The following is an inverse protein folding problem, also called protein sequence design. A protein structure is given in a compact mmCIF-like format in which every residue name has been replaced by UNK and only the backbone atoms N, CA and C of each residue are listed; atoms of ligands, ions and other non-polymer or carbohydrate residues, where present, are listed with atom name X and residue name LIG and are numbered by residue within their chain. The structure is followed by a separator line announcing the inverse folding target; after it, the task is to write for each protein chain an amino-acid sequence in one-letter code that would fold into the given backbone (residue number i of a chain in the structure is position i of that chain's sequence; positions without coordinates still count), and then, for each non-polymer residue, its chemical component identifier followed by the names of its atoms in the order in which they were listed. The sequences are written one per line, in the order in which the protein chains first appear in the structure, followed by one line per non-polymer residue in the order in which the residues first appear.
data_IF_052348856141
#
_entry.id   IF_052348856141
#
_cell.length_a   1.000
_cell.length_b   1.000
_cell.length_c   1.000
_cell.angle_alpha   90.00
_cell.angle_beta   90.00
_cell.angle_gamma   90.00
#
_symmetry.space_group_name_H-M   'P 1'
#
loop_
_entity.id
_entity.type
_entity.pdbx_description
1 polymer ?
#
# COMPACT_ATOMS: atom_id res chain seq x y z
N UNK A 1 -17.36 18.66 -8.53
CA UNK A 1 -18.28 17.91 -7.31
C UNK A 1 -17.73 17.33 -6.75
N UNK A 2 -17.83 16.51 -5.60
CA UNK A 2 -17.13 15.65 -4.95
C UNK A 2 -17.88 14.45 -4.99
N UNK A 3 -18.93 14.06 -5.46
CA UNK A 3 -19.39 12.19 -5.69
C UNK A 3 -19.01 11.82 -4.01
N UNK A 4 -18.73 12.10 -3.25
CA UNK A 4 -18.97 11.29 -1.60
C UNK A 4 -19.44 9.88 -2.05
N UNK A 5 -20.43 9.49 -2.41
CA UNK A 5 -21.19 7.89 -2.73
C UNK A 5 -20.34 7.38 -3.83
N UNK A 6 -20.63 7.92 -4.71
CA UNK A 6 -19.68 7.52 -6.18
C UNK A 6 -18.31 6.88 -4.78
N UNK A 7 -17.54 7.58 -5.04
CA UNK A 7 -16.09 7.40 -4.27
C UNK A 7 -16.41 6.06 -3.39
N UNK A 8 -16.90 6.31 -2.21
CA UNK A 8 -17.13 5.23 -1.24
C UNK A 8 -17.52 3.76 -1.89
N UNK A 9 -18.23 3.66 -2.89
CA UNK A 9 -18.92 2.69 -4.30
C UNK A 9 -17.26 2.08 -4.62
N UNK A 10 -16.77 3.16 -5.15
CA UNK A 10 -15.52 2.99 -6.17
C UNK A 10 -14.60 2.65 -5.26
N UNK A 11 -13.94 2.94 -4.39
CA UNK A 11 -13.47 2.37 -3.33
C UNK A 11 -14.02 0.99 -2.44
N UNK A 12 -14.87 0.84 -2.12
CA UNK A 12 -14.95 -0.81 -1.86
C UNK A 12 -14.62 -1.97 -2.79
N UNK A 13 -15.23 -1.20 -3.87
CA UNK A 13 -14.98 -1.82 -5.36
C UNK A 13 -13.79 -2.12 -5.39
N UNK A 14 -12.82 -1.36 -5.92
CA UNK A 14 -11.13 -1.49 -5.97
C UNK A 14 -10.45 -2.53 -4.32
N UNK A 15 -10.90 -2.49 -3.47
CA UNK A 15 -10.31 -2.72 -2.00
C UNK A 15 -10.07 -4.66 -2.12
N UNK A 16 -9.56 -5.33 -1.35
CA UNK A 16 -9.85 -6.85 -1.20
C UNK A 16 -11.29 -6.53 -0.68
N UNK A 17 -11.53 -7.63 -1.55
CA UNK A 17 -12.53 -8.85 -1.37
C UNK A 17 -12.49 -9.46 0.39
N UNK A 18 -13.46 -9.91 0.51
CA UNK A 18 -13.21 -10.35 2.42
C UNK A 18 -12.87 -11.92 1.92
N UNK A 19 -12.66 -12.37 1.15
CA UNK A 19 -12.26 -13.92 1.14
C UNK A 19 -10.35 -13.29 0.41
N UNK A 20 -9.93 -12.29 -0.54
CA UNK A 20 -8.81 -12.28 -0.33
C UNK A 20 -7.93 -11.49 0.46
N UNK A 21 -8.78 -10.35 1.47
CA UNK A 21 -8.23 -10.07 2.96
C UNK A 21 -7.54 -11.57 3.73
N UNK A 22 -8.90 -12.46 4.03
CA UNK A 22 -8.65 -13.44 4.78
C UNK A 22 -7.16 -14.44 4.12
N UNK A 23 -7.62 -14.86 2.68
CA UNK A 23 -6.44 -15.42 2.53
C UNK A 23 -4.76 -14.81 2.53
N UNK A 24 -4.79 -13.56 2.15
CA UNK A 24 -3.47 -12.55 2.98
C UNK A 24 -3.24 -12.73 4.28
N UNK A 25 -4.25 -12.93 5.31
CA UNK A 25 -4.23 -13.25 7.05
C UNK A 25 -3.69 -14.55 6.65
N UNK A 26 -4.20 -15.55 6.45
CA UNK A 26 -4.12 -16.85 6.78
C UNK A 26 -2.60 -17.80 5.77
N UNK A 27 -2.42 -16.45 4.97
CA UNK A 27 -1.18 -16.78 3.85
C UNK A 27 0.21 -16.48 4.75
N UNK A 28 0.09 -14.97 5.60
CA UNK A 28 0.98 -14.70 6.22
C UNK A 28 1.19 -15.41 7.85
N UNK A 29 -0.26 -15.67 7.94
CA UNK A 29 -0.34 -16.13 9.92
C UNK A 29 0.93 -17.64 9.50
N UNK A 30 0.87 -18.49 8.48
CA UNK A 30 1.16 -19.51 8.49
C UNK A 30 2.23 -19.40 8.13
N UNK A 31 3.01 -18.53 7.11
CA UNK A 31 4.63 -18.29 6.74
C UNK A 31 5.09 -18.39 8.36
N UNK A 32 4.80 -17.52 9.18
CA UNK A 32 4.66 -16.84 10.37
C UNK A 32 4.83 -17.91 11.21
N UNK A 33 4.06 -18.97 11.73
CA UNK A 33 3.33 -19.83 12.39
C UNK A 33 5.25 -20.94 11.98
N UNK A 34 5.12 -21.21 10.41
CA UNK A 34 5.98 -22.13 10.24
C UNK A 34 7.41 -21.52 10.79
N UNK A 35 7.98 -20.28 10.44
CA UNK A 35 8.98 -20.18 10.52
C UNK A 35 9.55 -19.76 11.96
N UNK A 36 8.42 -19.77 12.88
CA UNK A 36 8.75 -19.78 14.19
C UNK A 36 9.00 -20.97 15.00
N UNK A 37 8.61 -22.45 14.47
CA UNK A 37 8.42 -23.65 15.01
C UNK A 37 9.96 -24.33 14.41
N UNK A 38 10.05 -23.85 13.25
CA UNK A 38 11.17 -24.38 12.24
C UNK A 38 12.78 -24.24 13.43
N UNK A 39 13.00 -25.77 13.36
CA UNK A 39 14.26 -26.27 14.48
C UNK A 39 15.79 -24.99 13.90
N UNK A 40 16.23 -24.89 12.83
CA UNK A 40 17.17 -24.13 12.34
C UNK A 40 16.90 -22.90 12.21
N UNK A 41 15.65 -22.04 11.91
CA UNK A 41 15.55 -20.48 11.72
C UNK A 41 15.27 -20.15 13.30
N UNK A 42 14.02 -20.89 13.81
CA UNK A 42 13.63 -20.39 14.96
C UNK A 42 14.75 -19.58 16.13
N UNK A 43 16.32 -20.32 15.89
CA UNK A 43 17.08 -19.75 17.11
C UNK A 43 17.60 -18.65 16.81
N UNK A 44 17.85 -18.38 15.55
CA UNK A 44 18.08 -17.15 14.24
C UNK A 44 17.30 -15.88 14.18
N UNK A 45 15.99 -16.45 14.27
CA UNK A 45 15.02 -15.70 13.59
C UNK A 45 14.88 -14.54 15.57
N UNK A 46 15.13 -13.10 15.01
CA UNK A 46 14.53 -11.74 16.37
C UNK A 46 13.07 -11.80 16.14
N UNK A 47 12.13 -11.22 15.01
CA UNK A 47 11.34 -11.14 15.06
C UNK A 47 10.60 -11.02 13.50
N UNK A 48 9.52 -11.28 13.28
CA UNK A 48 8.73 -11.33 12.35
C UNK A 48 7.12 -10.30 11.84
N UNK A 49 7.80 -9.18 11.12
CA UNK A 49 6.57 -8.43 11.08
C UNK A 49 6.06 -8.25 9.38
N UNK A 50 5.14 -7.96 8.99
CA UNK A 50 4.27 -7.49 7.86
C UNK A 50 4.98 -5.92 7.40
N UNK A 51 4.99 -5.78 5.96
CA UNK A 51 5.63 -4.58 5.15
C UNK A 51 4.60 -4.23 4.12
N UNK A 52 5.20 -3.40 3.11
CA UNK A 52 4.50 -2.93 1.68
C UNK A 52 3.34 -2.48 2.16
N UNK A 53 2.49 -2.62 0.66
CA UNK A 53 1.10 -2.08 0.68
C UNK A 53 0.85 -2.37 1.23
N UNK A 54 0.19 -3.54 1.96
CA UNK A 54 -0.64 -4.63 2.67
C UNK A 54 -0.45 -4.03 4.15
N UNK A 55 0.78 -4.02 4.32
CA UNK A 55 0.80 -3.50 5.74
C UNK A 55 0.50 -1.33 5.86
N UNK A 56 0.72 -1.01 4.62
CA UNK A 56 0.56 0.11 4.54
C UNK A 56 -1.14 1.14 3.72
N UNK A 57 -1.66 -0.42 3.89
CA UNK A 57 -3.23 -0.38 3.80
C UNK A 57 -3.34 0.19 2.58
N UNK A 58 -2.25 0.63 1.25
CA UNK A 58 -2.28 1.45 -0.16
C UNK A 58 -2.58 -0.15 -1.25
N UNK A 59 -2.96 -1.20 -0.75
CA UNK A 59 -2.53 -2.52 -1.29
C UNK A 59 -4.34 -2.07 -1.79
N UNK A 60 -4.51 -2.55 -3.64
CA UNK A 60 -5.83 -2.88 -4.51
C UNK A 60 -6.12 -3.87 -4.89
N UNK A 61 -6.98 -4.62 -5.08
CA UNK A 61 -7.27 -5.79 -5.15
C UNK A 61 -6.78 -6.43 -6.65
N UNK A 62 -6.07 -7.61 -6.02
CA UNK A 62 -5.35 -8.02 -8.06
C UNK A 62 -6.44 -7.88 -9.10
N UNK A 63 -5.49 -7.97 -10.11
CA UNK A 63 -6.16 -8.44 -11.50
C UNK A 63 -6.55 -9.55 -11.48
N UNK A 64 -7.21 -9.97 -12.50
CA UNK A 64 -8.00 -11.07 -12.78
C UNK A 64 -7.19 -12.44 -12.53
N UNK A 65 -5.78 -12.38 -12.76
CA UNK A 65 -4.66 -13.32 -13.30
C UNK A 65 -3.04 -13.27 -12.07
N UNK A 66 -3.28 -11.83 -10.79
CA UNK A 66 -2.64 -11.49 -10.39
C UNK A 66 -3.09 -12.11 -8.83
N UNK A 67 -2.32 -12.22 -7.92
CA UNK A 67 -2.51 -12.52 -6.28
C UNK A 67 -2.50 -11.09 -5.76
N UNK A 68 -2.85 -11.20 -4.68
CA UNK A 68 -2.36 -10.11 -3.44
C UNK A 68 -1.00 -10.40 -2.60
N UNK A 69 0.00 -9.03 -3.08
CA UNK A 69 0.76 -9.33 -2.73
C UNK A 69 1.39 -8.66 -1.12
N UNK A 70 1.70 -9.67 0.16
CA UNK A 70 1.99 -9.81 0.95
C UNK A 70 3.61 -9.75 1.18
N UNK A 71 4.42 -8.30 1.88
CA UNK A 71 5.55 -8.67 2.61
C UNK A 71 5.67 -8.98 4.04
N UNK A 72 6.58 -9.88 3.81
CA UNK A 72 6.60 -10.25 5.29
C UNK A 72 8.36 -10.38 5.97
N UNK A 73 8.58 -9.91 6.49
CA UNK A 73 9.84 -9.45 7.22
C UNK A 73 10.14 -10.16 8.32
N UNK A 74 11.51 -10.77 8.25
CA UNK A 74 12.01 -11.19 8.98
C UNK A 74 13.31 -11.09 9.76
N UNK A 75 13.57 -10.27 10.84
CA UNK A 75 14.95 -9.82 11.41
C UNK A 75 15.75 -11.18 11.81
N UNK A 76 16.90 -10.90 11.35
CA UNK A 76 17.81 -12.32 11.97
C UNK A 76 18.72 -11.70 12.85
N UNK A 77 19.30 -13.00 13.19
CA UNK A 77 20.96 -12.63 13.72
C UNK A 77 22.16 -12.56 13.17
N UNK A 78 21.58 -12.95 11.83
CA UNK A 78 23.19 -12.55 10.40
C UNK A 78 23.65 -11.67 10.23
N UNK A 79 24.62 -11.85 11.13
CA UNK A 79 25.37 -10.69 10.89
C UNK A 79 26.38 -10.45 9.55
N UNK A 80 26.35 -9.04 8.90
CA UNK A 80 27.01 -8.54 7.31
C UNK A 80 28.36 -9.23 7.54
N UNK A 81 29.36 -9.32 8.75
CA UNK A 81 30.42 -9.69 8.71
C UNK A 81 30.59 -11.07 8.36
N UNK A 82 29.96 -12.08 8.80
CA UNK A 82 29.28 -13.46 8.78
C UNK A 82 29.17 -13.58 7.36
N UNK A 83 28.57 -13.21 6.69
CA UNK A 83 27.81 -13.43 5.19
C UNK A 83 28.16 -12.37 4.10
N UNK A 84 29.49 -11.50 3.94
CA UNK A 84 30.15 -10.78 2.76
C UNK A 84 29.22 -11.36 1.29
N UNK A 85 29.00 -12.26 1.39
CA UNK A 85 28.14 -12.15 -0.08
C UNK A 85 27.05 -12.67 0.49
N UNK A 86 25.72 -11.80 0.47
CA UNK A 86 24.94 -11.52 0.96
C UNK A 86 23.89 -12.85 0.54
N UNK A 87 24.10 -13.23 -0.80
CA UNK A 87 23.07 -15.09 -1.02
C UNK A 87 23.71 -16.03 0.37
N UNK A 88 24.74 -16.05 0.84
CA UNK A 88 24.54 -16.68 1.64
C UNK A 88 23.62 -16.76 3.04
N UNK A 89 23.21 -15.78 2.99
CA UNK A 89 22.16 -15.27 4.46
C UNK A 89 20.92 -16.06 4.11
N UNK A 90 20.49 -15.67 2.60
CA UNK A 90 19.57 -16.21 1.54
C UNK A 90 19.17 -17.60 1.81
N UNK A 91 20.62 -17.87 2.13
CA UNK A 91 20.81 -19.36 1.90
C UNK A 91 20.58 -20.45 2.84
N UNK A 92 20.78 -19.26 3.83
CA UNK A 92 20.30 -20.49 5.60
C UNK A 92 18.68 -20.30 5.15
N UNK A 93 17.80 -20.36 4.59
CA UNK A 93 16.06 -20.26 4.88
C UNK A 93 15.89 -21.04 3.44
N UNK A 94 16.61 -21.91 2.32
CA UNK A 94 16.53 -23.08 1.53
C UNK A 94 15.81 -24.12 2.27
N UNK A 95 16.52 -24.68 3.09
CA UNK A 95 15.98 -25.80 3.81
C UNK A 95 14.90 -25.69 4.28
N UNK A 96 14.20 -24.71 4.54
CA UNK A 96 12.74 -24.24 5.20
C UNK A 96 12.27 -24.54 4.08
N UNK A 97 11.79 -23.34 2.87
CA UNK A 97 11.31 -23.46 2.06
C UNK A 97 11.60 -24.62 1.26
N UNK A 98 12.22 -25.57 0.64
CA UNK A 98 12.36 -26.61 0.28
C UNK A 98 11.44 -27.79 1.11
N UNK A 99 11.70 -27.50 2.39
CA UNK A 99 10.50 -28.65 3.36
C UNK A 99 8.80 -27.72 3.31
N UNK A 100 9.02 -26.63 3.12
CA UNK A 100 7.18 -26.22 3.30
C UNK A 100 6.63 -25.85 1.83
N UNK A 101 7.53 -25.29 0.94
CA UNK A 101 7.17 -24.31 -0.19
C UNK A 101 7.68 -24.88 -1.56
N UNK A 102 8.12 -26.32 -1.17
CA UNK A 102 9.00 -27.30 -2.74
C UNK A 102 7.81 -26.91 -3.83
N UNK A 103 8.37 -26.59 -5.02
CA UNK A 103 8.03 -25.95 -6.36
C UNK A 103 7.29 -25.22 -5.99
N UNK A 104 6.71 -23.89 -5.23
CA UNK A 104 5.78 -22.90 -4.67
C UNK A 104 6.63 -21.82 -4.50
N UNK A 105 8.36 -22.02 -4.14
CA UNK A 105 9.15 -20.53 -4.18
C UNK A 105 9.88 -20.07 -5.22
N UNK A 106 10.41 -19.14 -5.21
CA UNK A 106 10.97 -17.97 -6.55
C UNK A 106 12.44 -17.12 -5.41
N UNK A 107 13.65 -17.55 -5.65
CA UNK A 107 14.50 -16.98 -5.03
C UNK A 107 14.58 -15.64 -5.91
N UNK A 108 14.80 -14.62 -5.55
CA UNK A 108 13.84 -13.15 -5.93
C UNK A 108 15.51 -12.78 -5.49
N UNK A 109 15.87 -11.06 -5.96
CA UNK A 109 16.86 -10.34 -5.71
C UNK A 109 16.96 -10.00 -4.27
N UNK A 110 16.11 -9.81 -3.51
CA UNK A 110 16.03 -9.47 -2.22
C UNK A 110 15.31 -10.18 -1.37
N UNK A 111 14.22 -11.14 -1.55
CA UNK A 111 13.78 -11.81 -1.27
C UNK A 111 13.02 -13.34 -1.85
N UNK A 112 12.46 -13.84 -1.03
CA UNK A 112 11.81 -15.34 -1.89
C UNK A 112 10.56 -14.86 -2.06
N UNK A 113 9.64 -15.24 -2.67
CA UNK A 113 8.80 -15.09 -3.53
C UNK A 113 7.93 -16.68 -3.57
N UNK A 114 6.96 -16.77 -2.61
CA UNK A 114 6.54 -17.57 -2.48
C UNK A 114 4.56 -17.30 -3.70
N UNK A 115 4.38 -18.69 -4.17
CA UNK A 115 3.21 -18.60 -4.74
C UNK A 115 2.30 -20.26 -4.32
N UNK A 116 1.29 -19.39 -2.77
CA UNK A 116 0.85 -20.06 -2.32
C UNK A 116 -0.54 -19.74 -2.92
N UNK A 117 -1.85 -20.65 -2.69
CA UNK A 117 -3.33 -20.70 -3.35
C UNK A 117 -3.91 -19.16 -2.76
N UNK A 118 -4.42 -18.09 -3.51
CA UNK A 118 -4.69 -16.69 -3.44
C UNK A 118 -4.28 -15.28 -3.44
N UNK A 119 -2.94 -16.04 -2.62
CA UNK A 119 -1.38 -15.15 -1.99
C UNK A 119 -0.17 -15.37 -2.70
N UNK A 120 0.34 -14.28 -3.10
CA UNK A 120 1.57 -13.91 -3.47
C UNK A 120 2.59 -13.73 -2.13
N UNK A 121 3.45 -14.36 -1.49
CA UNK A 121 3.86 -14.21 -0.40
C UNK A 121 5.52 -13.51 -0.94
N UNK A 122 6.12 -12.20 -0.16
CA UNK A 122 7.64 -12.02 -0.37
C UNK A 122 8.05 -12.20 1.06
N UNK A 123 8.93 -13.37 1.16
CA UNK A 123 9.68 -13.58 2.38
C UNK A 123 11.12 -12.82 2.02
N UNK A 124 11.03 -11.64 2.85
CA UNK A 124 12.63 -10.73 2.93
C UNK A 124 13.44 -10.86 4.44
N UNK A 125 14.45 -11.36 3.85
CA UNK A 125 15.07 -11.53 5.30
C UNK A 125 16.24 -10.47 5.26
N UNK A 126 16.48 -9.86 6.85
CA UNK A 126 17.42 -9.01 7.25
C UNK A 126 18.48 -9.33 8.00
N UNK A 127 19.16 -8.54 8.31
CA UNK A 127 21.00 -8.45 9.04
C UNK A 127 20.45 -8.71 10.15
N UNK A 128 21.45 -8.76 10.84
CA UNK A 128 21.35 -9.05 12.77
C UNK A 128 21.22 -7.08 12.54
N UNK A 129 20.01 -6.57 13.59
CA UNK A 129 19.68 -5.35 13.92
C UNK A 129 21.34 -4.95 15.48
N UNK A 130 21.08 -3.72 15.56
CA UNK A 130 22.52 -3.43 16.45
C UNK A 130 22.23 -4.53 17.82
N UNK A 131 22.93 -4.30 18.52
CA UNK A 131 22.74 -4.92 20.12
C UNK A 131 21.15 -4.22 20.71
N UNK A 132 21.57 -2.94 20.67
CA UNK A 132 19.89 -2.11 21.55
C UNK A 132 18.51 -2.51 20.27
N UNK A 133 18.72 -2.60 19.49
CA UNK A 133 17.41 -2.91 18.79
C UNK A 133 17.15 -4.06 18.63
N UNK A 134 18.30 -5.55 18.97
CA UNK A 134 17.51 -6.32 18.94
C UNK A 134 16.77 -6.84 20.70
N UNK A 135 17.52 -6.15 21.23
CA UNK A 135 16.71 -6.12 22.58
C UNK A 135 14.70 -5.50 22.24
N UNK A 136 14.97 -4.19 21.63
CA UNK A 136 13.54 -3.78 21.63
C UNK A 136 13.14 -4.81 20.55
N UNK A 137 13.27 -5.59 19.75
CA UNK A 137 12.38 -5.89 18.56
C UNK A 137 12.02 -7.36 19.35
N UNK A 138 13.17 -7.77 19.87
CA UNK A 138 12.38 -8.76 20.68
C UNK A 138 11.84 -8.74 21.60
N UNK A 139 11.80 -7.33 22.32
CA UNK A 139 10.28 -7.04 23.27
C UNK A 139 8.66 -6.90 22.40
N UNK A 140 9.50 -6.08 21.65
CA UNK A 140 8.23 -6.08 20.45
C UNK A 140 7.28 -7.65 19.52
N UNK A 141 7.79 -8.18 19.69
CA UNK A 141 7.77 -9.61 19.14
C UNK A 141 7.05 -10.17 20.07
N UNK A 142 7.37 -9.89 21.95
CA UNK A 142 6.39 -10.30 22.97
C UNK A 142 5.30 -9.40 23.37
N UNK A 143 5.05 -8.22 22.83
CA UNK A 143 4.02 -7.42 23.09
C UNK A 143 3.02 -7.19 21.22
N UNK A 144 3.30 -7.93 20.35
CA UNK A 144 2.80 -7.45 18.96
C UNK A 144 2.46 -8.78 18.28
N UNK A 145 2.43 -10.02 19.48
CA UNK A 145 1.33 -11.28 18.97
C UNK A 145 0.47 -11.18 18.69
N UNK A 146 -0.27 -10.16 19.40
CA UNK A 146 -1.75 -9.90 19.46
C UNK A 146 -1.90 -8.56 19.41
N UNK A 147 -3.11 -8.54 18.57
CA UNK A 147 -3.97 -7.28 18.05
C UNK A 147 -3.22 -6.49 16.78
N UNK A 148 -2.49 -7.10 15.94
CA UNK A 148 -2.47 -6.07 14.62
C UNK A 148 -2.81 -6.72 13.36
N UNK A 149 -3.54 -8.02 13.77
CA UNK A 149 -4.34 -9.06 12.56
C UNK A 149 -5.75 -8.80 12.41
N UNK A 150 -6.39 -7.81 13.36
CA UNK A 150 -7.49 -7.22 13.22
C UNK A 150 -8.02 -6.02 12.30
N UNK A 151 -7.17 -5.75 11.10
CA UNK A 151 -7.12 -4.61 10.24
C UNK A 151 -8.18 -4.47 9.69
N UNK A 152 -9.33 -4.78 10.30
CA UNK A 152 -10.90 -4.41 9.30
C UNK A 152 -10.61 -2.84 8.66
N UNK A 153 -11.03 -2.91 7.02
CA UNK A 153 -10.68 -2.02 5.93
C UNK A 153 -11.37 -0.34 6.75
N UNK A 154 -11.78 -0.42 7.95
CA UNK A 154 -13.04 0.74 7.84
C UNK A 154 -12.50 2.12 8.62
N UNK A 155 -12.22 3.08 8.34
CA UNK A 155 -12.12 4.54 8.92
C UNK A 155 -11.94 4.75 10.16
N UNK A 156 -12.74 3.82 10.70
CA UNK A 156 -12.76 4.20 11.94
C UNK A 156 -11.74 3.18 12.89
N UNK A 157 -10.48 2.77 12.40
CA UNK A 157 -9.81 2.21 13.21
C UNK A 157 -8.19 2.49 13.53
N UNK A 158 -8.24 3.83 12.35
CA UNK A 158 -6.96 4.68 11.93
C UNK A 158 -6.77 5.23 13.31
N UNK A 159 -7.47 5.79 14.00
CA UNK A 159 -7.01 6.41 15.24
C UNK A 159 -6.36 5.80 16.49
N UNK A 160 -7.17 4.85 16.48
CA UNK A 160 -6.68 3.47 17.21
C UNK A 160 -4.73 3.12 16.33
N UNK A 161 -4.91 2.91 15.71
CA UNK A 161 -3.28 2.20 14.92
C UNK A 161 -2.52 3.56 14.88
N UNK A 162 -2.62 4.86 15.05
CA UNK A 162 -1.56 5.79 15.14
C UNK A 162 -1.55 5.95 17.21
N UNK A 163 -2.71 5.66 17.87
CA UNK A 163 -2.24 6.10 19.03
C UNK A 163 -1.37 4.76 19.41
N UNK A 164 -1.96 3.54 19.25
CA UNK A 164 -0.80 2.67 19.22
C UNK A 164 0.64 2.57 18.39
N UNK A 165 1.03 3.00 17.87
CA UNK A 165 1.97 3.53 17.26
C UNK A 165 2.99 4.34 18.17
N UNK A 166 2.32 5.59 18.11
CA UNK A 166 2.81 6.22 19.15
C UNK A 166 2.51 6.02 20.44
N UNK A 167 1.86 5.56 20.95
CA UNK A 167 2.07 4.51 22.29
C UNK A 167 3.31 4.16 22.49
N UNK A 168 3.27 3.19 21.60
CA UNK A 168 4.97 2.39 21.38
C UNK A 168 5.99 3.08 20.91
N UNK A 169 6.41 4.07 20.55
CA UNK A 169 7.03 4.95 20.35
C UNK A 169 7.47 6.29 21.87
N UNK A 170 5.93 6.44 22.41
CA UNK A 170 6.31 7.39 23.39
C UNK A 170 6.63 6.74 24.83
N UNK A 171 6.54 5.44 25.17
CA UNK A 171 7.20 4.69 25.94
C UNK A 171 8.74 4.51 26.35
N UNK A 172 9.43 4.48 25.42
CA UNK A 172 10.77 4.32 25.24
C UNK A 172 11.58 5.38 26.05
N UNK A 173 10.67 6.83 26.38
CA UNK A 173 11.42 7.95 27.27
C UNK A 173 12.39 8.52 26.48
N UNK A 174 12.89 8.97 25.23
CA UNK A 174 13.92 9.44 25.02
C UNK A 174 13.51 10.27 23.62
N UNK A 175 13.56 11.54 23.54
CA UNK A 175 13.53 12.55 22.74
C UNK A 175 14.55 12.42 21.11
N UNK A 176 14.27 11.09 20.66
CA UNK A 176 14.83 10.88 19.82
C UNK A 176 14.81 9.36 19.24
N UNK A 177 14.38 8.96 19.33
CA UNK A 177 14.17 7.18 18.94
C UNK A 177 14.51 7.49 17.05
N UNK A 178 15.43 6.90 16.92
CA UNK A 178 15.29 6.09 15.15
C UNK A 178 15.29 4.78 15.54
N UNK A 179 14.35 3.76 14.83
CA UNK A 179 15.15 2.57 14.68
C UNK A 179 16.36 2.63 13.75
N UNK A 180 17.12 1.85 13.87
CA UNK A 180 18.43 2.30 12.75
C UNK A 180 17.70 1.46 11.33
N UNK A 181 18.58 1.95 10.20
CA UNK A 181 17.94 1.24 9.30
C UNK A 181 18.37 -0.50 9.29
N UNK A 182 17.45 -1.39 8.92
CA UNK A 182 17.83 -2.79 8.45
C UNK A 182 18.64 -2.87 7.55
N UNK A 183 19.19 -4.42 7.16
CA UNK A 183 19.80 -4.21 6.05
C UNK A 183 19.07 -5.50 5.15
N UNK A 184 19.11 -5.45 3.93
CA UNK A 184 18.22 -6.38 2.98
C UNK A 184 19.38 -7.16 2.43
N UNK A 185 20.29 -8.51 2.13
CA UNK A 185 20.47 -9.20 0.94
C UNK A 185 20.40 -8.89 -0.23
N UNK A 186 21.00 -8.06 -0.99
CA UNK A 186 20.67 -8.17 -2.88
C UNK A 186 21.49 -9.23 -3.22
N UNK A 187 21.22 -10.21 -3.78
CA UNK A 187 21.68 -11.04 -4.31
C UNK A 187 22.45 -10.58 -5.50
N UNK A 188 21.72 -9.90 -6.70
CA UNK A 188 21.95 -9.64 -7.83
C UNK A 188 23.28 -8.42 -7.54
N UNK A 189 22.94 -7.69 -6.84
CA UNK A 189 23.71 -6.42 -6.71
C UNK A 189 25.36 -6.74 -5.45
N UNK A 190 24.82 -7.96 -5.02
CA UNK A 190 26.06 -8.78 -3.94
C UNK A 190 26.48 -7.39 -2.76
N UNK A 191 25.14 -6.89 -2.40
CA UNK A 191 25.69 -5.87 -1.85
C UNK A 191 24.56 -6.48 0.05
N UNK A 192 24.53 -5.44 0.74
CA UNK A 192 23.66 -5.30 1.97
C UNK A 192 22.67 -4.12 1.23
N UNK A 193 21.60 -3.42 1.04
CA UNK A 193 21.16 -2.78 0.80
C UNK A 193 20.42 -2.18 2.34
N UNK A 194 20.21 -0.72 2.60
CA UNK A 194 19.54 -0.62 3.73
C UNK A 194 18.09 -0.08 3.33
N UNK A 195 17.35 -0.35 4.24
CA UNK A 195 15.67 0.04 4.53
C UNK A 195 15.27 0.30 5.71
N UNK A 196 14.39 0.74 5.50
CA UNK A 196 13.69 1.11 7.17
C UNK A 196 12.31 1.17 6.66
N UNK A 197 11.60 -0.12 7.07
CA UNK A 197 10.09 -0.61 6.65
C UNK A 197 9.25 0.20 7.51
N UNK A 198 9.58 0.34 8.50
CA UNK A 198 8.94 0.88 9.78
C UNK A 198 8.84 2.64 9.58
N UNK A 199 9.77 3.35 9.02
CA UNK A 199 9.66 4.94 8.95
C UNK A 199 8.78 5.00 7.47
N UNK A 200 8.67 3.59 6.34
CA UNK A 200 8.21 3.51 5.29
C UNK A 200 6.55 3.82 6.02
N UNK A 201 6.58 2.85 6.78
CA UNK A 201 4.48 2.81 7.26
C UNK A 201 4.40 4.11 8.36
N UNK A 202 4.98 5.05 9.07
CA UNK A 202 5.16 5.49 9.92
C UNK A 202 4.72 7.14 8.92
N UNK A 203 5.80 7.13 7.78
CA UNK A 203 5.49 8.29 7.06
C UNK A 203 4.11 8.05 6.53
N UNK A 204 3.90 7.23 6.08
CA UNK A 204 2.22 7.06 5.63
C UNK A 204 0.85 7.11 6.30
N UNK A 205 1.30 7.04 7.54
CA UNK A 205 0.64 7.16 8.45
C UNK A 205 0.56 8.47 9.16
N UNK A 206 1.99 9.30 9.29
CA UNK A 206 1.80 10.94 9.31
C UNK A 206 0.93 11.75 8.53
N UNK A 207 1.49 11.27 6.82
CA UNK A 207 0.72 11.60 5.87
C UNK A 207 -0.63 11.70 5.63
N UNK A 208 -1.29 10.19 6.24
CA UNK A 208 -2.94 10.55 6.07
C UNK A 208 -3.06 11.19 7.13
N UNK A 209 -2.92 10.94 8.04
CA UNK A 209 -3.27 11.93 9.18
C UNK A 209 -3.13 13.54 8.60
N UNK A 210 -2.51 14.23 8.20
CA UNK A 210 -2.35 15.26 7.78
C UNK A 210 -3.04 15.56 6.22
N UNK A 211 -3.57 14.64 5.47
CA UNK A 211 -4.63 14.78 4.46
C UNK A 211 -5.42 14.22 5.43
N UNK A 212 -5.88 14.40 6.67
CA UNK A 212 -7.55 14.45 6.96
C UNK A 212 -7.93 12.58 6.95
N UNK A 213 -7.41 12.15 6.80
CA UNK A 213 -7.38 10.24 6.59
C UNK A 213 -7.65 10.05 5.20
N UNK A 214 -7.53 10.68 4.27
CA UNK A 214 -7.87 10.71 2.76
C UNK A 214 -6.93 10.25 2.00
N UNK A 215 -5.58 10.36 2.53
CA UNK A 215 -4.32 9.94 1.44
C UNK A 215 -4.03 8.78 1.07
N UNK A 216 -4.34 7.62 1.65
CA UNK A 216 -4.37 6.58 1.45
C UNK A 216 -5.55 5.82 0.89
N UNK A 217 -6.44 6.46 0.50
CA UNK A 217 -7.82 6.31 -0.44
C UNK A 217 -7.63 7.10 -1.88
N UNK A 218 -6.61 8.19 -1.88
CA UNK A 218 -6.16 8.83 -3.20
C UNK A 218 -4.70 7.85 -3.36
N UNK A 219 -4.33 7.54 -2.78
CA UNK A 219 -2.95 6.23 -3.68
C UNK A 219 -3.93 4.89 -3.98
N UNK A 220 -4.74 4.63 -3.45
CA UNK A 220 -5.62 3.63 -4.09
C UNK A 220 -6.07 3.83 -5.44
N UNK A 221 -6.58 5.12 -5.11
CA UNK A 221 -7.65 5.26 -6.31
C UNK A 221 -6.91 5.51 -7.49
N UNK A 222 -5.12 6.17 -7.46
CA UNK A 222 -4.07 6.59 -8.53
C UNK A 222 -3.58 5.17 -8.79
N UNK A 223 -3.29 4.13 -7.95
CA UNK A 223 -2.81 3.09 -8.23
C UNK A 223 -3.47 2.54 -9.42
N UNK A 224 -5.38 1.93 -8.82
CA UNK A 224 -5.90 1.73 -9.53
C UNK A 224 -6.15 2.25 -10.94
N UNK A 225 -6.13 3.50 -11.12
CA UNK A 225 -6.09 4.36 -12.48
C UNK A 225 -4.86 3.54 -13.27
N UNK A 226 -3.30 3.56 -12.63
CA UNK A 226 -2.11 3.40 -13.40
C UNK A 226 -2.24 1.47 -13.46
N UNK A 227 -3.55 0.72 -12.68
CA UNK A 227 -3.43 -0.62 -13.10
C UNK A 227 -3.97 -0.62 -14.36
N UNK A 228 -5.37 0.19 -14.76
CA UNK A 228 -6.39 -0.10 -15.93
C UNK A 228 -5.52 0.65 -16.79
N UNK A 229 -4.67 1.59 -16.87
CA UNK A 229 -4.26 2.60 -17.96
C UNK A 229 -4.03 1.31 -19.10
N UNK A 230 -4.49 1.63 -20.70
CA UNK A 230 -4.09 1.07 -21.65
C UNK A 230 -2.97 0.98 -22.03
N UNK A 231 -2.19 1.85 -21.72
CA UNK A 231 -0.57 2.20 -22.41
C UNK A 231 0.23 0.98 -21.61
N UNK A 232 -0.52 0.44 -20.57
CA UNK A 232 -0.01 -0.56 -19.43
C UNK A 232 1.79 -0.59 -19.20
N UNK A 233 2.08 0.90 -18.76
CA UNK A 233 3.58 0.95 -18.51
C UNK A 233 3.97 0.23 -17.02
N UNK A 234 5.24 0.23 -17.54
CA UNK A 234 6.04 -1.13 -16.92
C UNK A 234 6.06 -0.26 -15.30
N UNK A 235 6.61 1.17 -15.67
CA UNK A 235 6.96 1.57 -14.20
C UNK A 235 6.19 3.16 -14.69
N UNK A 236 6.02 4.16 -13.39
CA UNK A 236 7.03 3.13 -11.41
C UNK A 236 5.72 2.50 -11.44
N UNK A 237 6.04 1.10 -10.46
CA UNK A 237 5.91 0.27 -9.81
C UNK A 237 4.67 0.46 -8.37
N UNK A 238 4.23 -0.23 -7.80
CA UNK A 238 3.62 0.37 -6.73
C UNK A 238 4.18 0.81 -5.74
N UNK A 239 5.50 0.64 -5.05
CA UNK A 239 5.86 1.63 -3.99
C UNK A 239 6.68 3.10 -4.76
N UNK A 240 7.75 3.20 -5.52
CA UNK A 240 7.92 4.61 -6.32
C UNK A 240 7.07 5.21 -6.66
N UNK A 241 5.38 4.78 -7.12
CA UNK A 241 4.21 5.50 -7.54
C UNK A 241 3.69 6.19 -5.94
N UNK A 242 3.97 5.44 -4.98
CA UNK A 242 3.08 5.68 -3.83
C UNK A 242 4.24 6.87 -3.06
N UNK A 243 5.27 7.05 -3.52
CA UNK A 243 6.04 8.18 -2.88
C UNK A 243 6.34 9.39 -4.31
N UNK A 244 5.52 9.05 -5.24
CA UNK A 244 5.48 10.45 -6.09
C UNK A 244 4.09 11.00 -5.70
N UNK A 245 3.30 10.38 -5.22
CA UNK A 245 1.61 10.32 -4.89
C UNK A 245 2.63 11.01 -3.62
N UNK A 246 3.01 10.97 -2.68
CA UNK A 246 3.02 11.15 -1.21
C UNK A 246 3.82 12.69 -1.25
N UNK A 247 4.79 12.99 -2.41
CA UNK A 247 5.50 13.89 -2.34
C UNK A 247 4.02 15.31 -2.92
N UNK A 248 3.23 14.54 -3.78
CA UNK A 248 2.49 15.86 -4.81
C UNK A 248 1.36 16.15 -3.86
N UNK A 249 0.97 14.99 -3.32
CA UNK A 249 -0.70 15.24 -2.33
C UNK A 249 -0.81 16.38 -1.61
N UNK A 250 -1.12 17.29 -1.85
CA UNK A 250 -1.15 18.32 -0.28
C UNK A 250 -2.01 17.50 1.28
N UNK A 251 -1.59 18.48 2.23
CA UNK A 251 -2.04 18.44 3.58
C UNK A 251 -3.60 19.21 3.34
N UNK A 252 -4.02 18.66 4.37
CA UNK A 252 -5.82 19.37 4.37
C UNK A 252 -6.73 19.04 3.48
N UNK A 253 -6.14 18.08 2.54
CA UNK A 253 -7.92 17.48 1.85
C UNK A 253 -8.68 17.10 2.41
N UNK A 254 -10.15 17.82 1.39
CA UNK A 254 -11.47 17.51 2.31
C UNK A 254 -11.90 16.30 1.90
N UNK A 255 -11.40 15.68 1.19
CA UNK A 255 -12.28 14.29 0.17
C UNK A 255 -10.91 13.67 -0.95
N UNK A 256 -11.67 12.37 -1.33
CA UNK A 256 -10.80 11.53 -2.29
C UNK A 256 -10.66 12.54 -3.45
N UNK A 257 -12.01 12.89 -4.21
CA UNK A 257 -11.78 13.38 -4.97
C UNK A 257 -11.29 15.00 -5.38
N UNK A 258 -11.42 15.77 -4.41
CA UNK A 258 -9.93 17.08 -4.43
C UNK A 258 -8.44 16.14 -4.28
N UNK A 259 -8.25 15.93 -3.41
CA UNK A 259 -7.24 15.08 -3.40
C UNK A 259 -6.61 14.38 -4.50
N UNK A 260 -7.27 13.59 -5.23
CA UNK A 260 -6.55 12.95 -6.56
C UNK A 260 -6.86 13.99 -7.53
N UNK A 261 -7.37 15.07 -7.87
CA UNK A 261 -6.76 16.19 -8.78
C UNK A 261 -6.11 16.97 -8.27
N UNK A 262 -5.47 17.22 -6.92
CA UNK A 262 -4.54 18.29 -6.79
C UNK A 262 -3.43 17.44 -6.81
N UNK A 263 -2.81 16.25 -6.15
CA UNK A 263 -2.14 15.30 -6.60
C UNK A 263 -1.56 15.48 -8.16
N UNK A 264 -2.57 14.83 -8.65
CA UNK A 264 -2.29 14.91 -10.24
C UNK A 264 -1.95 16.08 -10.76
N UNK A 265 -2.22 16.87 -10.42
CA UNK A 265 -1.93 18.32 -10.94
C UNK A 265 -0.91 19.15 -9.98
N UNK A 266 -0.45 18.64 -9.16
CA UNK A 266 0.89 18.96 -8.45
C UNK A 266 2.11 17.98 -9.36
N UNK A 267 1.90 16.39 -9.40
CA UNK A 267 2.34 16.09 -10.25
C UNK A 267 2.66 16.35 -11.71
N UNK A 268 1.75 16.46 -12.71
CA UNK A 268 2.06 17.37 -13.58
C UNK A 268 2.74 18.90 -13.49
N UNK A 269 2.44 19.91 -12.65
CA UNK A 269 2.92 21.08 -12.40
C UNK A 269 4.82 20.76 -12.17
N UNK A 270 4.99 19.70 -10.90
CA UNK A 270 6.35 19.74 -10.26
C UNK A 270 7.21 18.97 -11.49
N UNK A 271 6.46 18.36 -11.98
CA UNK A 271 7.60 17.49 -13.41
C UNK A 271 7.41 17.65 -14.57
N UNK A 272 6.75 19.34 -14.86
CA UNK A 272 6.69 19.92 -16.23
C UNK A 272 8.51 19.90 -17.01
N UNK A 273 9.34 19.75 -16.49
CA UNK A 273 9.83 20.16 -17.53
C UNK A 273 10.64 18.23 -18.08
N UNK A 274 9.92 17.29 -17.39
CA UNK A 274 9.71 16.11 -18.18
C UNK A 274 11.11 15.25 -17.12
N UNK A 275 11.75 15.67 -16.56
CA UNK A 275 13.29 15.23 -16.05
C UNK A 275 13.00 14.51 -14.90
N UNK A 276 13.74 13.07 -14.81
CA UNK A 276 13.49 12.24 -13.77
C UNK A 276 13.91 12.83 -12.66
N UNK A 277 13.53 12.70 -11.41
CA UNK A 277 13.82 13.32 -10.32
C UNK A 277 14.57 12.09 -9.39
N UNK A 278 15.41 12.67 -8.81
CA UNK A 278 15.75 11.48 -7.68
C UNK A 278 14.77 11.87 -6.26
N UNK A 279 14.18 10.56 -6.01
CA UNK A 279 13.45 10.64 -4.63
C UNK A 279 13.67 9.78 -3.67
N UNK A 280 14.25 10.39 -2.54
CA UNK A 280 15.03 9.70 -1.58
C UNK A 280 14.00 8.73 -0.55
N UNK A 281 14.64 7.53 -0.85
CA UNK A 281 13.92 6.58 0.45
C UNK A 281 13.50 7.25 2.42
N UNK A 282 12.13 6.89 2.65
CA UNK A 282 11.44 6.77 3.61
C UNK A 282 12.81 6.41 4.47
N UNK A 283 13.40 7.13 5.57
CA UNK A 283 14.78 6.48 6.52
C UNK A 283 15.84 6.56 6.53
N UNK A 284 15.82 6.29 4.72
CA UNK A 284 17.27 5.63 3.96
C UNK A 284 17.46 6.67 3.13
N UNK A 285 17.49 7.77 2.90
CA UNK A 285 17.46 9.20 2.12
C UNK A 285 19.33 9.12 0.57
N UNK A 286 19.91 8.08 1.22
CA UNK A 286 20.51 7.57 0.08
C UNK A 286 20.18 6.49 -1.06
N UNK A 287 19.31 6.27 -0.62
CA UNK A 287 18.63 4.91 -1.92
C UNK A 287 17.66 6.03 -2.52
N UNK A 288 17.74 6.23 -3.59
CA UNK A 288 16.67 6.26 -4.62
C UNK A 288 15.79 5.56 -5.14
N UNK A 289 14.26 5.41 -4.76
CA UNK A 289 13.09 4.78 -4.84
C UNK A 289 12.75 4.55 -6.54
N UNK A 290 13.47 5.24 -7.20
CA UNK A 290 13.38 5.67 -8.99
C UNK A 290 14.44 5.36 -9.28
N UNK A 291 15.38 4.93 -8.81
CA UNK A 291 16.68 3.93 -8.94
C UNK A 291 16.36 3.07 -10.58
N UNK A 292 15.08 2.83 -10.28
CA UNK A 292 14.82 1.43 -11.70
C UNK A 292 14.24 2.11 -12.84
N UNK A 293 13.52 3.32 -12.39
CA UNK A 293 13.18 4.13 -13.48
C UNK A 293 14.37 4.39 -14.42
N UNK A 294 13.58 4.48 -15.98
CA UNK A 294 14.39 5.56 -16.77
C UNK A 294 13.94 6.50 -17.32
N UNK A 295 15.24 7.84 -17.73
CA UNK A 295 13.99 8.92 -18.11
C UNK A 295 12.94 8.81 -19.20
N UNK A 296 12.93 7.82 -19.81
CA UNK A 296 12.15 7.44 -21.10
C UNK A 296 11.14 6.87 -20.28
N UNK A 297 10.93 6.19 -19.44
CA UNK A 297 9.83 5.70 -18.44
C UNK A 297 9.06 6.77 -17.80
N UNK A 298 9.86 7.56 -17.54
CA UNK A 298 9.39 8.91 -16.37
C UNK A 298 8.87 9.59 -17.50
N UNK A 299 9.46 10.17 -19.15
CA UNK A 299 8.52 10.59 -19.17
C UNK A 299 7.34 10.28 -20.20
N UNK A 300 7.10 8.84 -20.50
CA UNK A 300 5.96 8.03 -20.81
C UNK A 300 5.08 8.18 -19.37
N UNK A 301 5.51 8.10 -18.19
CA UNK A 301 4.52 7.82 -16.78
C UNK A 301 3.93 9.83 -16.99
N UNK A 302 5.05 11.01 -16.90
CA UNK A 302 4.56 12.32 -17.51
C UNK A 302 3.42 12.34 -17.88
N UNK A 303 3.77 11.64 -19.60
CA UNK A 303 2.19 12.35 -20.32
C UNK A 303 0.97 11.50 -19.66
N UNK A 304 0.74 10.37 -18.99
CA UNK A 304 0.00 9.82 -19.02
C UNK A 304 -0.51 10.43 -17.86
N UNK A 305 0.05 11.69 -16.43
CA UNK A 305 -0.01 12.22 -15.70
C UNK A 305 -0.98 13.18 -15.78
N UNK A 306 -0.48 13.68 -16.85
CA UNK A 306 -1.22 15.62 -17.72
C UNK A 306 -2.17 14.98 -18.10
N UNK A 307 -2.88 13.89 -19.21
CA UNK A 307 -4.16 12.98 -19.31
C UNK A 307 -4.93 13.16 -17.92
N UNK A 308 -4.45 12.38 -17.07
CA UNK A 308 -5.34 11.84 -16.09
C UNK A 308 -5.50 13.58 -15.12
N UNK A 309 -4.56 14.52 -15.23
CA UNK A 309 -4.94 15.79 -14.46
C UNK A 309 -5.99 16.11 -15.04
N UNK A 310 -5.82 16.47 -16.69
CA UNK A 310 -6.98 17.00 -17.34
C UNK A 310 -8.13 16.38 -16.99
N UNK A 311 -8.36 15.01 -17.02
CA UNK A 311 -9.72 14.27 -16.76
C UNK A 311 -10.13 14.87 -15.72
N UNK A 312 -9.04 14.36 -14.23
CA UNK A 312 -9.84 14.74 -12.61
C UNK A 312 -10.23 16.25 -12.96
N UNK A 313 -9.88 16.66 -13.14
CA UNK A 313 -10.20 18.49 -13.24
C UNK A 313 -11.66 18.45 -14.06
N UNK A 314 -11.71 18.31 -15.00
CA UNK A 314 -12.85 18.22 -15.77
C UNK A 314 -13.98 17.21 -15.11
N UNK A 315 -13.80 16.50 -14.65
CA UNK A 315 -15.11 15.50 -13.86
C UNK A 315 -15.10 16.57 -12.17
N UNK A 316 -14.19 17.02 -11.88
CA UNK A 316 -14.27 17.65 -10.71
C UNK A 316 -14.55 18.89 -10.73
N UNK A 317 -14.58 19.82 -11.65
CA UNK A 317 -14.83 21.00 -12.01
C UNK A 317 -16.77 20.86 -12.32
N UNK A 318 -17.33 19.95 -12.90
CA UNK A 318 -18.46 19.60 -13.29
C UNK A 318 -19.82 19.91 -12.83
N UNK A 319 -20.76 20.62 -12.75
CA UNK A 319 -21.61 21.34 -11.99
C UNK A 319 -22.78 19.83 -12.06
N UNK A 320 -22.55 18.79 -13.49
CA UNK A 320 -23.52 17.89 -13.49
C UNK A 320 -23.07 16.95 -12.96
N UNK A 321 -24.06 15.76 -12.04
CA UNK A 321 -23.35 14.34 -12.02
C UNK A 321 -22.99 13.30 -12.83
N UNK A 322 -23.97 13.42 -14.21
CA UNK A 322 -24.03 12.31 -14.75
C UNK A 322 -22.46 12.68 -15.49
N UNK A 323 -22.05 14.05 -15.58
CA UNK A 323 -20.97 14.86 -16.68
C UNK A 323 -19.75 14.30 -15.84
N UNK A 324 -19.63 14.43 -14.27
CA UNK A 324 -19.11 14.22 -13.78
C UNK A 324 -18.65 12.44 -13.13
N UNK A 325 -19.67 12.25 -13.33
CA UNK A 325 -19.32 10.23 -12.93
C UNK A 325 -19.16 10.03 -14.31
N UNK A 326 -19.35 10.20 -15.57
CA UNK A 326 -18.70 9.71 -16.14
C UNK A 326 -17.13 10.29 -16.61
N UNK A 327 -17.00 11.07 -16.42
CA UNK A 327 -15.45 11.66 -16.25
C UNK A 327 -14.48 11.06 -15.33
N UNK A 328 -15.24 10.71 -14.36
CA UNK A 328 -14.76 9.38 -13.35
C UNK A 328 -14.42 8.43 -13.89
N UNK A 329 -15.31 8.17 -14.56
CA UNK A 329 -15.06 6.84 -15.12
C UNK A 329 -14.54 6.52 -16.48
N UNK A 330 -14.08 7.89 -17.16
CA UNK A 330 -12.78 8.06 -18.39
C UNK A 330 -11.54 7.76 -17.38
N UNK A 331 -10.96 8.08 -16.56
CA UNK A 331 -10.04 7.84 -15.79
C UNK A 331 -9.87 6.59 -14.29
N UNK A 332 -11.12 5.80 -13.76
CA UNK A 332 -11.43 5.27 -12.96
C UNK A 332 -11.59 4.14 -13.44
N UNK A 333 -12.64 3.47 -14.56
CA UNK A 333 -12.79 2.54 -15.21
C UNK A 333 -14.11 2.21 -14.44
N UNK A 334 -14.81 1.04 -14.86
CA UNK A 334 -16.21 0.94 -14.50
C UNK A 334 -16.07 0.55 -12.79
N UNK A 335 -14.94 0.23 -12.48
CA UNK A 335 -15.20 0.08 -10.79
C UNK A 335 -15.92 1.37 -9.76
N UNK A 336 -15.88 2.47 -11.08
CA UNK A 336 -16.06 3.57 -10.80
C UNK A 336 -17.82 3.53 -10.88
N UNK A 337 -18.80 3.83 -10.41
CA UNK A 337 -19.91 3.70 -10.39
C UNK A 337 -20.39 4.68 -12.01
N UNK A 338 -21.40 4.00 -12.89
CA UNK A 338 -22.14 4.76 -13.52
C UNK A 338 -23.13 5.62 -12.92
N UNK A 339 -23.78 6.64 -13.87
CA UNK A 339 -24.34 7.93 -13.45
C UNK A 339 -25.59 6.79 -13.84
N UNK A 340 -27.01 7.11 -13.35
CA UNK A 340 -28.47 6.60 -13.53
C UNK A 340 -28.33 7.12 -15.17
N UNK A 341 -29.09 5.95 -15.90
CA UNK A 341 -29.49 6.79 -16.82
C UNK A 341 -30.48 7.64 -17.05
N UNK A 342 -30.36 8.34 -18.53
CA UNK A 342 -31.21 9.15 -18.70
C UNK A 342 -32.79 7.99 -18.82
N UNK A 343 -33.43 8.41 -18.09
CA UNK A 343 -34.71 7.62 -18.21
C UNK A 343 -35.29 7.93 -19.68
N UNK A 344 -35.78 7.15 -20.46
CA UNK A 344 -37.31 8.04 -21.23
C UNK A 344 -38.08 8.78 -20.91
N UNK A 345 -38.02 9.71 -20.09
CA UNK A 345 -39.39 10.46 -19.45
C UNK A 345 -39.34 12.21 -20.88
N UNK A 346 -40.18 11.05 -21.14
CA UNK A 346 -41.24 12.38 -22.01
C UNK A 346 -42.34 12.40 -21.21
N UNK A 347 -41.75 13.48 -19.91
CA UNK A 347 -43.37 13.88 -19.27
C UNK A 347 -42.56 15.31 -18.95
N UNK A 348 -43.32 15.89 -19.33
CA UNK A 348 -43.34 17.29 -18.70
C UNK A 348 -43.04 18.11 -17.92
N UNK A 349 -41.94 18.76 -17.58
CA UNK A 349 -41.61 19.98 -16.62
C UNK A 349 -41.64 20.05 -14.87
N UNK A 350 -40.85 19.31 -14.43
CA UNK A 350 -39.81 19.87 -13.25
C UNK A 350 -38.90 19.88 -13.40
N UNK A 351 -37.95 20.81 -12.85
CA UNK A 351 -36.42 20.92 -12.76
C UNK A 351 -35.73 19.77 -11.31
N UNK A 352 -34.83 19.59 -11.74
CA UNK A 352 -33.85 18.44 -10.98
C UNK A 352 -34.20 18.46 -9.43
N UNK A 353 -35.10 18.32 -8.94
CA UNK A 353 -35.10 17.84 -7.39
C UNK A 353 -34.55 16.66 -7.14
N UNK A 354 -33.32 16.73 -5.98
CA UNK A 354 -32.47 15.54 -5.87
C UNK A 354 -33.11 15.06 -5.10
N UNK A 355 -32.95 13.31 -5.36
CA UNK A 355 -33.24 12.17 -4.35
C UNK A 355 -34.21 11.99 -3.68
N UNK A 356 -34.65 10.35 -3.76
CA UNK A 356 -34.33 9.51 -2.65
C UNK A 356 -35.55 8.51 -3.48
N UNK A 357 -35.05 7.30 -3.26
CA UNK A 357 -35.66 6.24 -3.51
C UNK A 357 -36.72 6.07 -2.64
N UNK A 358 -38.35 5.21 -2.64
CA UNK A 358 -38.37 5.22 -2.04
C UNK A 358 -38.34 4.10 -0.76
N UNK A 359 -38.90 4.17 0.40
CA UNK A 359 -38.24 2.74 1.63
C UNK A 359 -38.76 1.53 1.40
N UNK A 360 -38.68 0.53 0.86
CA UNK A 360 -39.18 -0.57 1.11
C UNK A 360 -39.75 -1.43 2.40
N UNK A 361 -39.16 -0.55 3.48
CA UNK A 361 -38.93 -1.47 4.59
C UNK A 361 -38.55 -0.62 6.07
N UNK A 362 -38.50 -1.01 7.55
CA UNK A 362 -38.02 -0.32 8.16
C UNK A 362 -36.41 -1.10 8.05
N UNK A 363 -35.27 -0.40 8.39
CA UNK A 363 -33.67 -0.32 8.86
C UNK A 363 -33.58 -1.26 9.27
N UNK A 364 -33.37 -2.19 10.02
CA UNK A 364 -32.90 -2.95 10.54
C UNK A 364 -31.07 -2.78 10.82
N UNK A 365 -30.85 -1.85 11.64
CA UNK A 365 -29.47 -1.44 12.09
C UNK A 365 -29.09 -2.85 12.15
N UNK A 366 -28.02 -3.68 12.16
CA UNK A 366 -27.18 -4.79 12.68
C UNK A 366 -26.34 -4.23 13.89
N UNK A 367 -26.94 -4.36 15.24
CA UNK A 367 -25.87 -4.53 16.17
C UNK A 367 -24.91 -5.51 16.09
N UNK A 368 -23.69 -4.81 15.57
CA UNK A 368 -22.70 -6.04 15.18
C UNK A 368 -21.43 -5.42 14.51
N UNK A 369 -20.24 -6.36 14.54
CA UNK A 369 -19.15 -6.25 13.89
C UNK A 369 -18.60 -5.99 12.78
N UNK A 370 -20.12 -5.22 11.95
CA UNK A 370 -19.81 -5.02 10.12
C UNK A 370 -20.79 -3.89 10.15
N UNK A 371 -20.92 -3.10 11.14
CA UNK A 371 -22.14 -1.52 10.70
C UNK A 371 -21.39 -0.95 10.62
#
# INVERSE_FOLDING_TARGET
MDLPSYFTDFLGNIRLTPTQADACADGHQTLRDRLSKDERLAPIIVNTFLQGSYKRSTIVKPGPTQASDVDVVVVTRLAQADYPDPEGAMDEFLPFLEEHYQGQYEKQGRSFGLAVPDVKLDLVITSAPSEEEEGILALKALGASEDLTAFKESRAQWPTIEAALRKMMANTGEPGWKLEPLYIPDREARCWEPTHPLQQILWTVDKNARCNGHYVNVVKAIKWWRRIDPLALKYPKGYPLEHLIGQACPDGITSVAQGIVETLEALEMTYASRQKPVLPDHGVPTNDVLKRLTQADFEAFYDRVAWAASIAREAFASDMVTESANRWRDLLGDEFPAPPEKGNDSDSGRGPSGGFTPREGPSRVPTGRFA
#
